data_IF_857023401752
#
_entry.id   IF_857023401752
#
_cell.length_a   1.000
_cell.length_b   1.000
_cell.length_c   1.000
_cell.angle_alpha   90.00
_cell.angle_beta   90.00
_cell.angle_gamma   90.00
#
_symmetry.space_group_name_H-M   'P 1'
#
loop_
_entity.id
_entity.type
_entity.pdbx_description
1 polymer ?
#
# COMPACT_ATOMS: atom_id res chain seq x y z
N UNK A 1 -9.79 -13.46 -12.04
CA UNK A 1 -8.33 -14.45 -12.66
C UNK A 1 -6.97 -14.12 -12.58
N UNK A 2 -5.89 -15.49 -12.06
CA UNK A 2 -4.68 -14.68 -12.23
C UNK A 2 -3.92 -14.58 -13.92
N UNK A 3 -3.51 -13.55 -13.98
CA UNK A 3 -2.19 -13.39 -14.51
C UNK A 3 -0.63 -13.45 -14.36
N UNK A 4 -0.58 -14.55 -14.95
CA UNK A 4 0.98 -14.82 -14.32
C UNK A 4 2.54 -13.83 -15.38
N UNK A 5 3.26 -13.39 -15.13
CA UNK A 5 4.08 -12.72 -15.80
C UNK A 5 5.73 -13.25 -14.92
N UNK A 6 6.52 -13.65 -16.13
CA UNK A 6 7.67 -14.02 -16.06
C UNK A 6 8.28 -15.33 -16.79
N UNK A 7 9.45 -15.61 -16.77
CA UNK A 7 9.91 -16.24 -17.74
C UNK A 7 9.49 -17.83 -17.52
N UNK A 8 8.76 -18.63 -19.02
CA UNK A 8 8.12 -19.58 -18.56
C UNK A 8 8.35 -20.75 -18.01
N UNK A 9 9.53 -20.74 -18.15
CA UNK A 9 10.33 -22.27 -17.55
C UNK A 9 10.34 -22.22 -15.86
N UNK A 10 10.19 -20.85 -15.81
CA UNK A 10 10.67 -20.99 -13.85
C UNK A 10 9.09 -20.50 -13.64
N UNK A 11 8.80 -19.79 -14.17
CA UNK A 11 7.07 -20.20 -13.51
C UNK A 11 6.22 -21.29 -13.94
N UNK A 12 6.58 -22.03 -14.65
CA UNK A 12 6.10 -23.51 -14.47
C UNK A 12 6.56 -24.58 -13.43
N UNK A 13 7.94 -24.26 -13.39
CA UNK A 13 9.25 -25.19 -12.21
C UNK A 13 8.23 -24.38 -10.70
N UNK A 14 8.00 -23.28 -10.83
CA UNK A 14 7.30 -23.16 -9.08
C UNK A 14 6.12 -23.29 -9.07
N UNK A 15 5.54 -23.64 -10.33
CA UNK A 15 4.20 -24.18 -10.24
C UNK A 15 4.08 -25.58 -9.93
N UNK A 16 4.93 -26.32 -10.68
CA UNK A 16 5.21 -27.74 -10.25
C UNK A 16 5.26 -27.81 -8.95
N UNK A 17 6.81 -27.16 -8.13
CA UNK A 17 6.94 -27.11 -7.08
C UNK A 17 5.89 -27.15 -6.13
N UNK A 18 5.09 -26.28 -6.37
CA UNK A 18 3.75 -25.88 -5.34
C UNK A 18 2.82 -26.36 -5.31
N UNK A 19 2.78 -27.79 -6.14
CA UNK A 19 1.35 -27.83 -6.75
C UNK A 19 0.71 -27.74 -7.43
N UNK A 20 0.56 -26.42 -7.94
CA UNK A 20 -0.19 -25.87 -8.59
C UNK A 20 -0.69 -26.34 -10.10
N UNK A 21 -1.82 -25.69 -10.23
CA UNK A 21 -1.96 -26.34 -12.17
C UNK A 21 -2.64 -24.84 -12.29
N UNK A 22 -1.16 -24.46 -13.28
CA UNK A 22 -1.53 -23.08 -14.06
C UNK A 22 -1.61 -23.11 -15.57
N UNK A 23 -2.06 -24.47 -16.00
CA UNK A 23 -2.71 -24.78 -17.30
C UNK A 23 -3.75 -23.79 -17.51
N UNK A 24 -4.50 -23.03 -16.78
CA UNK A 24 -5.92 -22.02 -16.86
C UNK A 24 -5.64 -20.78 -17.00
N UNK A 25 -4.43 -20.41 -16.57
CA UNK A 25 -4.02 -19.18 -16.26
C UNK A 25 -3.26 -18.26 -17.88
N UNK A 26 -3.60 -17.57 -17.81
CA UNK A 26 -2.79 -16.33 -18.95
C UNK A 26 -1.52 -16.33 -18.37
N UNK A 27 -0.69 -17.13 -18.96
CA UNK A 27 1.06 -16.72 -18.45
C UNK A 27 1.42 -15.65 -20.19
N UNK A 28 1.98 -13.94 -19.01
CA UNK A 28 3.17 -13.49 -20.29
C UNK A 28 4.29 -13.82 -20.16
N UNK A 29 5.12 -14.19 -21.39
CA UNK A 29 6.48 -13.78 -21.33
C UNK A 29 7.33 -12.67 -20.68
N UNK A 30 8.22 -13.10 -19.98
CA UNK A 30 9.08 -11.79 -19.59
C UNK A 30 10.41 -12.29 -19.50
N UNK A 31 11.63 -11.57 -20.19
CA UNK A 31 12.71 -12.16 -19.87
C UNK A 31 13.39 -11.95 -18.49
N UNK A 32 13.28 -10.88 -17.85
CA UNK A 32 13.66 -10.48 -16.59
C UNK A 32 11.97 -10.05 -15.35
N UNK A 33 12.91 -9.63 -14.48
CA UNK A 33 11.92 -9.02 -13.58
C UNK A 33 11.70 -7.52 -13.73
N UNK A 34 12.52 -6.87 -14.55
CA UNK A 34 12.24 -5.40 -14.80
C UNK A 34 11.15 -5.43 -15.88
N UNK A 35 11.32 -6.42 -16.93
CA UNK A 35 10.53 -6.63 -18.06
C UNK A 35 9.19 -6.94 -17.45
N UNK A 36 9.30 -7.87 -16.61
CA UNK A 36 7.93 -8.64 -15.92
C UNK A 36 6.96 -7.72 -14.91
N UNK A 37 8.13 -6.19 -14.38
CA UNK A 37 7.39 -5.15 -13.73
C UNK A 37 6.56 -4.33 -14.59
N UNK A 38 7.24 -4.23 -15.81
CA UNK A 38 6.56 -3.04 -16.58
C UNK A 38 5.16 -3.55 -17.22
N UNK A 39 5.67 -5.03 -17.99
CA UNK A 39 4.37 -5.61 -18.14
C UNK A 39 3.47 -5.48 -17.31
N UNK A 40 3.34 -5.87 -16.14
CA UNK A 40 2.18 -5.86 -15.36
C UNK A 40 1.66 -4.26 -14.92
N UNK A 41 2.50 -3.37 -15.37
CA UNK A 41 1.99 -2.22 -14.45
C UNK A 41 1.24 -1.46 -15.88
N UNK A 42 1.34 -2.10 -16.75
CA UNK A 42 0.87 -2.01 -18.18
C UNK A 42 -0.71 -2.75 -18.24
N UNK A 43 -0.76 -3.81 -18.27
CA UNK A 43 -2.09 -4.20 -17.75
C UNK A 43 -2.57 -4.09 -17.07
N UNK A 44 -2.54 -3.06 -15.90
CA UNK A 44 -3.42 -2.44 -14.99
C UNK A 44 -3.93 -0.49 -15.48
N UNK A 45 -2.50 -0.23 -15.93
CA UNK A 45 -3.22 0.33 -17.09
C UNK A 45 -3.96 0.53 -18.40
N UNK A 46 -4.09 -0.45 -18.90
CA UNK A 46 -5.03 -0.96 -20.07
C UNK A 46 -6.33 -1.36 -19.40
N UNK A 47 -6.52 -1.38 -17.76
CA UNK A 47 -7.95 -2.09 -17.58
C UNK A 47 -8.17 -3.80 -17.79
N UNK A 48 -6.95 -4.20 -18.08
CA UNK A 48 -6.75 -5.97 -18.58
C UNK A 48 -6.72 -6.48 -16.78
N UNK A 49 -6.36 -5.99 -15.76
CA UNK A 49 -6.21 -6.49 -14.67
C UNK A 49 -6.58 -5.58 -13.68
N UNK A 50 -7.35 -6.02 -12.26
CA UNK A 50 -7.80 -4.96 -11.63
C UNK A 50 -6.45 -4.30 -10.35
N UNK A 51 -5.41 -5.47 -10.04
CA UNK A 51 -4.21 -5.14 -9.46
C UNK A 51 -3.35 -6.13 -9.51
N UNK A 52 -2.11 -5.34 -8.95
CA UNK A 52 -0.92 -5.77 -8.98
C UNK A 52 -0.76 -6.59 -7.62
N UNK A 53 -0.32 -8.36 -7.77
CA UNK A 53 0.42 -8.85 -6.86
C UNK A 53 1.63 -8.82 -7.41
N UNK A 54 2.92 -8.44 -6.51
CA UNK A 54 4.29 -8.99 -6.14
C UNK A 54 4.86 -10.48 -5.97
N UNK A 55 5.11 -11.02 -7.02
CA UNK A 55 6.09 -12.34 -6.67
C UNK A 55 7.53 -12.12 -6.34
N UNK A 56 8.46 -13.20 -7.02
CA UNK A 56 9.44 -12.86 -6.28
C UNK A 56 10.60 -11.67 -7.53
N UNK A 57 9.78 -10.33 -7.38
CA UNK A 57 10.52 -9.11 -8.01
C UNK A 57 11.01 -8.27 -6.83
N UNK A 58 12.68 -7.60 -6.84
CA UNK A 58 12.49 -7.07 -6.43
C UNK A 58 11.53 -5.39 -5.83
N UNK A 59 11.50 -4.64 -5.37
CA UNK A 59 10.21 -4.17 -4.62
C UNK A 59 10.36 -2.70 -5.49
N UNK A 60 11.72 -2.65 -5.03
CA UNK A 60 11.81 -1.32 -5.92
C UNK A 60 11.64 -1.10 -7.52
N UNK A 61 12.06 -2.17 -8.07
CA UNK A 61 12.05 -2.23 -9.90
C UNK A 61 10.49 -2.02 -10.15
N UNK A 62 9.40 -2.77 -9.34
CA UNK A 62 8.06 -3.13 -8.71
C UNK A 62 7.38 -1.22 -9.04
N UNK A 63 8.27 -0.67 -7.96
CA UNK A 63 7.95 0.91 -8.03
C UNK A 63 8.27 1.95 -8.78
N UNK A 64 9.64 1.71 -9.33
CA UNK A 64 10.13 2.26 -10.38
C UNK A 64 8.97 2.34 -11.80
N UNK A 65 8.85 1.16 -11.84
CA UNK A 65 7.61 0.79 -12.87
C UNK A 65 6.31 1.26 -12.78
N UNK A 66 5.88 1.52 -11.21
CA UNK A 66 4.32 2.18 -11.00
C UNK A 66 4.45 3.17 -11.12
N UNK A 67 5.70 3.93 -10.54
CA UNK A 67 5.47 5.77 -10.41
C UNK A 67 6.37 5.88 -11.44
N UNK A 68 6.49 5.23 -13.07
CA UNK A 68 7.06 6.35 -13.82
C UNK A 68 6.00 7.03 -14.59
N UNK A 69 6.36 8.47 -14.80
CA UNK A 69 5.50 9.51 -15.06
C UNK A 69 4.64 9.18 -16.51
N UNK A 70 5.30 8.58 -17.39
CA UNK A 70 4.75 8.33 -18.74
C UNK A 70 3.74 6.99 -18.82
N UNK A 71 4.33 5.72 -18.25
CA UNK A 71 3.99 4.73 -18.31
C UNK A 71 3.70 3.80 -17.15
N UNK A 72 3.79 4.40 -15.84
CA UNK A 72 2.85 4.14 -14.76
C UNK A 72 1.46 4.24 -14.45
N UNK A 73 0.96 3.92 -13.00
CA UNK A 73 0.10 4.01 -12.56
C UNK A 73 -0.28 5.10 -11.38
N UNK A 74 0.38 6.03 -11.56
CA UNK A 74 0.25 7.28 -10.67
C UNK A 74 -1.33 7.70 -10.84
N UNK A 75 -1.52 8.26 -9.59
CA UNK A 75 -2.57 8.48 -9.27
C UNK A 75 -2.55 9.99 -8.97
N UNK A 76 -1.58 10.66 -8.73
CA UNK A 76 -1.00 11.39 -7.93
C UNK A 76 -0.75 11.46 -6.62
N UNK A 77 -0.69 12.81 -6.01
CA UNK A 77 -0.52 12.76 -4.18
C UNK A 77 1.00 11.43 -3.65
N UNK A 78 1.08 11.42 -2.62
CA UNK A 78 1.87 10.66 -1.83
C UNK A 78 1.48 9.54 -1.84
N UNK A 79 2.29 8.71 -2.40
CA UNK A 79 2.27 6.90 -2.06
C UNK A 79 2.72 6.72 -0.60
N UNK A 80 2.04 6.04 0.01
CA UNK A 80 2.43 5.52 1.34
C UNK A 80 2.04 3.98 1.42
N UNK A 81 2.31 3.18 2.38
CA UNK A 81 2.45 0.96 3.00
C UNK A 81 1.42 1.12 3.71
N UNK A 82 0.60 0.49 3.11
CA UNK A 82 -0.51 -0.28 4.42
C UNK A 82 -0.41 -1.57 4.56
N UNK A 83 -0.37 -2.12 5.37
CA UNK A 83 -0.44 -3.23 6.46
C UNK A 83 -2.10 -3.46 6.83
N UNK A 84 -2.77 -4.58 6.45
CA UNK A 84 -3.48 -5.10 7.32
C UNK A 84 -3.26 -6.35 8.18
N UNK A 85 -3.74 -6.47 9.57
CA UNK A 85 -3.07 -6.91 10.21
C UNK A 85 -4.18 -7.75 10.96
N UNK A 86 -4.53 -8.99 10.87
CA UNK A 86 -5.03 -9.64 12.05
C UNK A 86 -4.78 -10.54 13.02
N UNK A 87 -5.16 -10.38 14.46
CA UNK A 87 -4.60 -10.47 15.75
C UNK A 87 -6.02 -11.28 16.39
N UNK A 88 -5.39 -12.08 16.99
CA UNK A 88 -6.67 -13.55 17.73
C UNK A 88 -7.25 -12.17 18.98
N UNK A 89 -6.64 -11.09 19.52
CA UNK A 89 -6.79 -10.40 20.63
C UNK A 89 -7.79 -9.49 20.67
N UNK A 90 -7.59 -8.94 19.09
CA UNK A 90 -8.57 -7.86 18.91
C UNK A 90 -9.83 -8.57 18.20
N UNK A 91 -9.74 -9.55 17.33
CA UNK A 91 -10.59 -10.43 16.70
C UNK A 91 -11.34 -9.29 15.98
N UNK A 92 -10.39 -8.85 15.03
CA UNK A 92 -10.46 -7.58 14.08
C UNK A 92 -9.15 -7.51 13.27
N UNK A 93 -9.29 -6.42 11.84
CA UNK A 93 -8.41 -5.88 10.69
C UNK A 93 -8.13 -4.86 11.96
N UNK A 94 -6.68 -4.84 11.88
CA UNK A 94 -5.49 -3.61 12.17
C UNK A 94 -5.30 -3.05 11.00
N UNK A 95 -5.17 -2.06 10.52
CA UNK A 95 -4.65 -1.32 9.28
C UNK A 95 -2.71 -0.47 10.04
N UNK A 96 -2.19 -0.39 9.70
CA UNK A 96 -1.26 0.14 9.82
C UNK A 96 -0.11 0.82 9.08
N UNK A 97 -0.27 2.01 8.96
CA UNK A 97 0.69 2.80 7.88
C UNK A 97 1.49 3.87 8.38
N UNK A 98 2.85 4.40 7.58
CA UNK A 98 3.64 4.01 7.12
C UNK A 98 4.03 3.15 7.64
N UNK A 99 4.28 1.89 7.16
CA UNK A 99 5.44 0.74 7.13
C UNK A 99 6.58 1.24 6.60
N UNK A 100 7.31 2.07 5.77
CA UNK A 100 8.73 2.52 5.29
C UNK A 100 8.84 2.40 3.81
N UNK A 101 8.02 3.10 3.62
CA UNK A 101 8.18 4.11 1.73
C UNK A 101 8.06 5.40 2.15
N UNK A 102 7.77 6.23 3.49
CA UNK A 102 8.11 7.41 3.62
C UNK A 102 8.53 7.38 5.13
N UNK A 103 10.56 7.46 5.02
CA UNK A 103 10.77 7.47 5.98
C UNK A 103 10.71 8.22 7.30
N UNK A 104 10.85 10.03 6.84
CA UNK A 104 10.27 10.66 7.80
C UNK A 104 9.36 11.33 7.05
N UNK A 105 8.39 11.18 7.61
CA UNK A 105 6.81 11.98 7.19
C UNK A 105 7.27 13.63 7.75
N UNK A 106 6.90 14.93 6.56
CA UNK A 106 6.29 16.05 7.18
C UNK A 106 5.09 15.99 7.68
N UNK A 107 4.18 16.97 8.44
CA UNK A 107 2.69 16.53 9.07
C UNK A 107 2.25 17.20 7.72
N UNK A 108 2.61 17.31 6.72
CA UNK A 108 1.43 17.63 5.40
C UNK A 108 1.32 16.02 5.07
N UNK A 109 2.60 15.22 5.02
CA UNK A 109 2.86 13.81 3.98
C UNK A 109 2.11 12.96 5.67
N UNK A 110 1.94 12.89 6.81
CA UNK A 110 1.25 12.31 7.20
C UNK A 110 -0.10 12.92 7.39
N UNK A 111 -0.66 13.50 7.32
CA UNK A 111 -1.80 13.79 6.59
C UNK A 111 -2.57 12.86 5.18
N UNK A 112 -1.52 12.77 4.38
CA UNK A 112 -1.92 12.05 2.68
C UNK A 112 -1.72 10.66 3.51
N UNK A 113 -1.07 10.48 4.40
CA UNK A 113 -0.73 8.98 5.05
C UNK A 113 -1.93 8.56 5.17
N UNK A 114 -2.54 9.28 6.32
CA UNK A 114 -3.79 9.04 6.76
C UNK A 114 -5.06 8.71 6.06
N UNK A 115 -4.85 9.94 4.87
CA UNK A 115 -5.96 9.82 3.75
C UNK A 115 -5.77 8.90 2.61
N UNK A 116 -4.72 8.37 2.77
CA UNK A 116 -4.58 7.34 1.94
C UNK A 116 -5.14 5.68 2.47
N UNK A 117 -4.41 5.62 4.05
CA UNK A 117 -5.53 4.80 4.76
C UNK A 117 -6.25 4.89 5.15
N UNK A 118 -7.57 5.63 5.39
CA UNK A 118 -9.17 6.15 5.51
C UNK A 118 -9.61 5.67 4.30
N UNK A 119 -9.19 6.34 2.71
CA UNK A 119 -9.79 5.94 1.31
C UNK A 119 -9.69 4.42 1.10
N UNK A 120 -8.30 3.60 1.57
CA UNK A 120 -7.96 2.33 1.72
C UNK A 120 -9.30 1.22 3.20
N UNK A 121 -9.49 1.58 3.46
CA UNK A 121 -10.41 1.40 4.96
C UNK A 121 -11.81 1.07 4.45
N UNK A 122 -12.31 2.63 3.70
CA UNK A 122 -13.59 3.04 3.12
C UNK A 122 -13.71 1.70 2.04
N UNK A 123 -12.90 1.63 0.97
CA UNK A 123 -13.18 0.70 0.25
C UNK A 123 -13.47 -0.91 0.87
N UNK A 124 -12.66 -1.09 1.70
CA UNK A 124 -12.99 -2.57 2.35
C UNK A 124 -14.32 -2.50 3.50
N UNK A 125 -15.03 -1.49 3.24
CA UNK A 125 -16.01 -1.40 3.96
C UNK A 125 -16.26 -0.50 5.45
N UNK A 126 -15.19 0.37 5.52
CA UNK A 126 -14.96 0.44 7.14
C UNK A 126 -15.63 2.30 6.96
N UNK A 127 -17.33 2.52 7.54
CA UNK A 127 -17.31 3.72 6.81
C UNK A 127 -16.33 5.25 7.90
N UNK A 128 -16.49 4.96 8.94
CA UNK A 128 -15.54 5.99 9.96
C UNK A 128 -14.10 5.09 11.18
N UNK A 129 -13.36 4.69 9.81
CA UNK A 129 -12.24 4.11 10.95
C UNK A 129 -11.81 5.18 12.09
N UNK A 130 -11.38 4.51 13.29
CA UNK A 130 -10.55 5.12 13.99
C UNK A 130 -9.34 5.10 14.01
N UNK A 131 -8.56 6.17 14.07
CA UNK A 131 -6.71 6.14 13.25
C UNK A 131 -6.69 6.70 14.66
N UNK A 132 -5.37 6.25 15.02
CA UNK A 132 -4.36 6.81 16.26
C UNK A 132 -2.74 7.31 15.74
N UNK A 133 -2.71 8.20 15.87
CA UNK A 133 -1.18 8.81 15.73
C UNK A 133 -0.28 8.13 16.50
N UNK A 134 0.53 6.97 16.47
CA UNK A 134 0.98 6.18 17.32
C UNK A 134 2.31 7.20 17.97
N UNK A 135 2.63 7.33 19.37
CA UNK A 135 4.22 7.64 19.65
C UNK A 135 4.48 7.08 20.73
N UNK A 136 6.10 7.24 21.22
CA UNK A 136 6.38 6.75 22.05
C UNK A 136 5.85 7.25 23.32
N UNK A 137 5.06 8.30 23.51
CA UNK A 137 4.12 8.92 25.08
C UNK A 137 3.08 9.33 24.14
N UNK A 138 2.26 9.30 25.39
CA UNK A 138 0.28 9.51 25.32
C UNK A 138 0.19 11.70 25.67
N UNK A 139 1.67 11.53 26.03
CA UNK A 139 1.22 12.89 26.47
C UNK A 139 2.06 14.24 25.18
N UNK A 140 1.73 14.83 24.67
CA UNK A 140 2.33 16.31 23.80
C UNK A 140 3.36 16.72 25.15
N UNK A 141 4.94 16.62 23.81
CA UNK A 141 6.38 16.35 24.75
C UNK A 141 6.87 17.36 23.53
N UNK A 142 7.00 18.88 23.93
CA UNK A 142 7.83 19.61 22.94
C UNK A 142 9.13 18.98 22.64
N UNK A 143 9.70 18.05 23.35
CA UNK A 143 10.92 17.54 23.16
C UNK A 143 10.70 16.27 22.17
N UNK A 144 9.97 15.83 21.90
CA UNK A 144 9.11 14.96 21.20
C UNK A 144 8.30 15.24 19.80
N UNK A 145 8.96 15.94 18.94
CA UNK A 145 8.16 16.80 17.42
C UNK A 145 7.27 15.95 16.82
N UNK A 146 7.02 14.22 17.10
CA UNK A 146 6.34 13.29 17.15
C UNK A 146 4.76 13.85 17.51
N UNK A 147 4.93 13.85 18.54
CA UNK A 147 4.24 14.07 19.62
C UNK A 147 2.55 15.75 19.34
N UNK A 148 3.86 16.47 19.00
CA UNK A 148 3.45 18.02 18.34
C UNK A 148 2.65 17.52 17.12
N UNK A 149 3.07 16.64 16.29
CA UNK A 149 2.51 16.24 14.83
C UNK A 149 1.19 15.55 15.37
N UNK A 150 1.22 14.45 15.93
CA UNK A 150 -0.28 14.12 16.78
C UNK A 150 -1.19 14.83 17.15
N UNK A 151 -1.20 16.06 17.98
CA UNK A 151 -2.02 16.21 18.06
C UNK A 151 -2.18 17.30 17.66
N UNK A 152 -1.44 18.09 16.28
CA UNK A 152 -1.85 18.67 15.16
C UNK A 152 -3.12 18.28 14.06
N UNK A 153 -2.54 16.64 14.31
CA UNK A 153 -3.40 15.78 13.36
C UNK A 153 -5.05 15.80 13.97
N UNK A 154 -4.88 15.60 14.90
CA UNK A 154 -6.15 14.98 15.91
C UNK A 154 -7.21 16.64 15.59
N UNK A 155 -6.30 17.63 15.80
CA UNK A 155 -6.94 19.20 15.84
C UNK A 155 -7.23 19.14 14.09
N UNK A 156 -6.24 18.72 13.43
CA UNK A 156 -7.45 19.21 11.81
C UNK A 156 -8.01 18.43 11.73
N UNK A 157 -8.12 16.60 12.39
CA UNK A 157 -9.06 16.31 11.93
C UNK A 157 -10.71 17.01 12.42
N UNK A 158 -10.83 17.50 13.71
CA UNK A 158 -11.64 18.48 14.94
C UNK A 158 -12.02 19.39 13.86
N UNK A 159 -11.19 19.91 12.98
CA UNK A 159 -11.45 20.87 12.06
C UNK A 159 -11.69 20.80 10.48
N UNK A 160 -12.29 19.25 10.25
CA UNK A 160 -12.47 18.96 8.76
C UNK A 160 -11.95 18.97 7.86
N UNK A 161 -10.22 19.61 8.20
CA UNK A 161 -9.17 19.28 7.42
C UNK A 161 -8.43 17.65 7.24
N UNK A 162 -9.27 16.91 7.98
CA UNK A 162 -9.19 15.81 7.71
C UNK A 162 -10.48 15.02 7.61
N UNK A 163 -11.03 14.22 7.01
CA UNK A 163 -12.37 13.65 6.89
C UNK A 163 -12.40 12.13 7.43
N UNK A 164 -13.64 11.52 6.98
CA UNK A 164 -14.25 10.58 6.90
C UNK A 164 -13.44 9.55 8.38
N UNK A 165 -12.67 10.25 8.73
CA UNK A 165 -12.30 8.85 10.00
C UNK A 165 -12.45 9.76 11.54
N UNK A 166 -12.18 9.04 12.43
CA UNK A 166 -11.70 9.79 13.99
C UNK A 166 -10.37 10.03 14.00
N UNK A 167 -9.12 10.88 13.84
CA UNK A 167 -7.96 11.03 14.80
C UNK A 167 -8.02 11.20 16.01
N UNK A 168 -7.28 10.35 16.19
CA UNK A 168 -6.57 10.98 18.13
C UNK A 168 -4.92 10.58 18.06
N UNK A 169 -4.08 11.18 18.84
CA UNK A 169 -2.50 10.81 19.32
C UNK A 169 -1.82 11.96 19.70
#
# INVERSE_FOLDING_TARGET
EPVLIGHPDRVKEAAATAGVDISKWRLIEASGPIEAAKRSVQLVRNDEVDFLMKGKVVTADLMRAALDRETGIRAGGLMSHIALLWTPKFDRLLCMSDGGIVLNPTLEQKVDIIRNAVDAMHKLGWEKPNVAAVCAFELVNPAMPQTIDAAALAKMNDRGQISGCVVDG
#
